data_IF_096627138150
#
_entry.id   IF_096627138150
#
_cell.length_a   1.000
_cell.length_b   1.000
_cell.length_c   1.000
_cell.angle_alpha   90.00
_cell.angle_beta   90.00
_cell.angle_gamma   90.00
#
_symmetry.space_group_name_H-M   'P 1'
#
loop_
_entity.id
_entity.type
_entity.pdbx_description
1 polymer ?
#
# COMPACT_ATOMS: atom_id res chain seq x y z
N UNK A 1 17.58 -11.53 4.19
CA UNK A 1 17.20 -11.31 5.48
C UNK A 1 16.83 -9.98 5.78
N UNK A 2 15.37 -9.44 5.71
CA UNK A 2 15.31 -8.12 6.46
C UNK A 2 14.75 -8.47 7.60
N UNK A 3 15.02 -8.91 8.48
CA UNK A 3 15.06 -8.79 10.24
C UNK A 3 15.63 -6.93 10.77
N UNK A 4 14.47 -6.55 11.10
CA UNK A 4 15.24 -5.10 11.41
C UNK A 4 15.03 -5.08 13.31
N UNK A 5 16.44 -4.67 13.99
CA UNK A 5 16.19 -4.22 15.09
C UNK A 5 15.58 -3.04 15.48
N UNK A 6 15.09 -2.14 14.28
CA UNK A 6 14.46 -0.93 14.46
C UNK A 6 13.28 -0.94 14.42
N UNK A 7 12.16 -0.20 15.00
CA UNK A 7 10.43 0.59 15.03
C UNK A 7 10.60 1.68 14.04
N UNK A 8 10.21 1.28 13.13
CA UNK A 8 9.64 2.39 11.70
C UNK A 8 8.51 3.34 12.58
N UNK A 9 8.60 4.42 12.70
CA UNK A 9 7.25 5.27 12.76
C UNK A 9 6.63 5.85 11.87
N UNK A 10 5.43 6.11 11.58
CA UNK A 10 4.75 7.44 10.58
C UNK A 10 3.22 7.45 11.19
N UNK A 11 3.62 9.13 11.51
CA UNK A 11 2.59 9.70 12.03
C UNK A 11 1.56 10.79 11.06
N UNK A 12 0.57 10.46 10.96
CA UNK A 12 -0.46 11.67 9.91
C UNK A 12 -1.50 12.86 11.03
N UNK A 13 -0.75 13.90 10.61
CA UNK A 13 -2.25 14.53 11.25
C UNK A 13 -2.73 15.65 9.86
N UNK A 14 -4.34 16.01 9.96
CA UNK A 14 -4.64 16.99 9.28
C UNK A 14 -4.95 18.64 10.07
N UNK A 15 -4.56 19.18 9.00
CA UNK A 15 -4.67 20.90 9.81
C UNK A 15 -6.19 20.92 9.36
N UNK A 16 -6.75 20.13 8.71
CA UNK A 16 -8.39 20.34 8.47
C UNK A 16 -9.54 19.59 9.55
N UNK A 17 -8.83 18.59 10.06
CA UNK A 17 -9.69 17.59 10.65
C UNK A 17 -9.07 17.70 12.25
N UNK A 18 -9.08 18.79 12.74
CA UNK A 18 -8.41 18.91 14.25
C UNK A 18 -8.91 17.65 14.93
N UNK A 19 -7.67 17.54 15.69
CA UNK A 19 -7.90 16.19 16.84
C UNK A 19 -7.82 14.49 15.86
N UNK A 20 -7.52 14.69 14.02
CA UNK A 20 -7.25 13.28 14.08
C UNK A 20 -5.84 13.01 14.28
N UNK A 21 -5.34 11.94 14.58
CA UNK A 21 -3.76 11.68 14.60
C UNK A 21 -4.14 9.67 14.10
N UNK A 22 -2.72 9.63 13.50
CA UNK A 22 -3.07 8.67 13.16
C UNK A 22 -1.27 7.98 13.32
N UNK A 23 -0.64 6.90 13.80
CA UNK A 23 0.28 6.48 14.44
C UNK A 23 0.69 5.28 14.14
N UNK A 24 1.42 4.92 13.27
CA UNK A 24 1.49 3.54 12.50
C UNK A 24 3.36 2.73 12.82
N UNK A 25 3.73 1.99 13.96
CA UNK A 25 4.92 1.40 14.32
C UNK A 25 4.83 0.15 13.67
N UNK A 26 5.60 0.11 13.02
CA UNK A 26 6.45 -1.15 11.85
C UNK A 26 7.28 -2.26 12.49
N UNK A 27 7.10 -2.82 12.33
CA UNK A 27 8.84 -4.24 12.49
C UNK A 27 8.59 -5.12 11.61
N UNK A 28 9.74 -5.34 11.11
CA UNK A 28 9.86 -6.48 10.30
C UNK A 28 10.66 -7.58 10.75
N UNK A 29 9.89 -8.92 10.87
CA UNK A 29 10.87 -10.16 10.97
C UNK A 29 10.91 -11.31 9.88
N UNK A 30 11.76 -12.53 9.55
CA UNK A 30 11.84 -13.05 9.06
C UNK A 30 11.04 -14.59 9.46
N UNK A 31 9.61 -14.05 9.75
CA UNK A 31 8.71 -15.38 9.93
C UNK A 31 7.64 -15.29 9.43
N UNK A 32 6.21 -15.74 8.99
CA UNK A 32 4.76 -15.80 8.53
C UNK A 32 4.14 -15.48 9.70
N UNK A 33 4.52 -14.07 10.47
CA UNK A 33 3.84 -14.02 11.67
C UNK A 33 3.45 -14.21 12.68
N UNK A 34 4.46 -15.41 13.19
CA UNK A 34 4.13 -16.12 14.18
C UNK A 34 4.58 -15.19 15.66
N UNK A 35 5.35 -14.17 15.50
CA UNK A 35 5.80 -13.38 16.85
C UNK A 35 4.60 -12.21 17.48
N UNK A 36 4.39 -13.03 18.90
CA UNK A 36 3.42 -12.47 19.62
C UNK A 36 3.88 -11.35 20.37
N UNK A 37 3.47 -9.71 20.44
CA UNK A 37 3.48 -8.59 20.41
C UNK A 37 4.80 -8.04 20.44
N UNK A 38 4.97 -8.51 19.16
CA UNK A 38 6.30 -8.38 18.41
C UNK A 38 6.49 -6.52 18.46
N UNK A 39 6.68 -5.79 18.53
CA UNK A 39 6.45 -4.58 18.94
C UNK A 39 6.29 -4.02 20.73
N UNK A 40 6.54 -5.09 21.15
CA UNK A 40 6.50 -4.95 22.53
C UNK A 40 5.42 -3.89 23.55
N UNK A 41 4.46 -4.12 22.98
CA UNK A 41 2.93 -3.04 23.59
C UNK A 41 2.79 -3.17 24.96
N UNK A 42 2.46 -2.33 25.76
CA UNK A 42 2.40 -2.98 27.02
C UNK A 42 0.92 -3.60 27.56
N UNK A 43 0.62 -3.81 28.60
CA UNK A 43 -0.53 -5.25 28.98
C UNK A 43 -1.69 -4.31 28.84
N UNK A 44 -1.88 -2.76 28.86
CA UNK A 44 -3.19 -2.21 28.62
C UNK A 44 -3.19 -2.16 26.69
N UNK A 45 -2.29 -1.63 26.23
CA UNK A 45 -2.11 -2.10 25.21
C UNK A 45 -2.88 -3.45 24.55
N UNK A 46 -1.97 -4.45 25.17
CA UNK A 46 -2.51 -5.89 24.39
C UNK A 46 -4.16 -5.91 24.34
N UNK A 47 -4.61 -6.00 25.69
CA UNK A 47 -5.63 -5.60 26.07
C UNK A 47 -7.06 -5.44 25.34
N UNK A 48 -6.65 -4.25 24.75
CA UNK A 48 -7.91 -3.37 24.05
C UNK A 48 -6.97 -3.72 22.23
N UNK A 49 -6.17 -4.29 22.16
CA UNK A 49 -5.84 -4.45 20.45
C UNK A 49 -6.37 -5.66 19.67
N UNK A 50 -7.20 -4.92 18.44
CA UNK A 50 -7.31 -6.00 17.54
C UNK A 50 -6.47 -6.36 16.94
N UNK A 51 -6.05 -7.85 16.57
CA UNK A 51 -4.63 -8.67 16.01
C UNK A 51 -5.92 -9.19 14.40
N UNK A 52 -5.42 -8.27 13.06
CA UNK A 52 -5.59 -8.86 11.78
C UNK A 52 -4.33 -9.38 10.89
N UNK A 53 -4.80 -10.54 10.61
CA UNK A 53 -3.96 -11.27 9.95
C UNK A 53 -4.34 -10.79 8.18
N UNK A 54 -3.39 -10.00 7.52
CA UNK A 54 -3.70 -9.72 6.56
C UNK A 54 -3.45 -11.07 5.15
N UNK A 55 -3.95 -11.26 4.31
CA UNK A 55 -4.13 -12.14 3.56
C UNK A 55 -3.82 -11.80 2.21
N UNK A 56 -2.59 -11.32 1.46
CA UNK A 56 -2.03 -10.74 0.41
C UNK A 56 -2.76 -11.49 -0.79
N UNK A 57 -2.53 -12.94 -0.73
CA UNK A 57 -3.55 -13.51 -2.00
C UNK A 57 -5.34 -14.11 -1.77
N UNK A 58 -5.75 -14.34 -0.67
CA UNK A 58 -6.93 -14.63 -0.15
C UNK A 58 -7.84 -13.63 0.25
N UNK A 59 -7.19 -12.36 0.83
CA UNK A 59 -8.56 -11.43 1.36
C UNK A 59 -8.71 -10.83 0.29
N UNK A 60 -10.07 -10.23 0.02
CA UNK A 60 -11.28 -9.57 -0.71
C UNK A 60 -10.71 -8.56 -1.08
N UNK A 61 -10.51 -7.94 -2.22
CA UNK A 61 -10.02 -6.77 -2.76
C UNK A 61 -11.19 -6.15 -3.38
N UNK A 62 -11.66 -4.81 -3.10
CA UNK A 62 -13.00 -4.13 -3.45
C UNK A 62 -12.31 -4.38 -4.87
N UNK A 63 -13.96 -4.27 -5.62
CA UNK A 63 -13.46 -4.75 -7.21
C UNK A 63 -13.43 -3.74 -8.09
N UNK A 64 -13.36 -2.71 -7.38
CA UNK A 64 -12.60 -1.19 -8.47
C UNK A 64 -10.82 -0.64 -8.29
N UNK A 65 -10.57 -1.92 -7.44
CA UNK A 65 -8.92 -2.27 -7.50
C UNK A 65 -8.19 -3.12 -7.86
N UNK A 66 -9.04 -4.34 -8.21
CA UNK A 66 -8.13 -5.43 -8.70
C UNK A 66 -8.12 -5.08 -10.11
N UNK A 67 -6.45 -6.05 -10.31
CA UNK A 67 -6.11 -6.33 -11.61
C UNK A 67 -5.34 -7.33 -11.53
N UNK A 68 -6.02 -8.07 -12.33
CA UNK A 68 -5.27 -9.87 -12.94
C UNK A 68 -3.86 -10.11 -12.41
N UNK A 69 -3.37 -8.96 -12.99
CA UNK A 69 -1.36 -8.59 -13.05
C UNK A 69 -0.99 -8.62 -11.59
N UNK A 70 -2.00 -7.71 -10.54
CA UNK A 70 -1.01 -7.70 -9.30
C UNK A 70 -1.81 -8.55 -8.21
N UNK A 71 -2.09 -9.58 -8.57
CA UNK A 71 -3.11 -10.55 -8.06
C UNK A 71 -1.52 -11.80 -7.69
N UNK A 72 -1.67 -12.00 -6.61
CA UNK A 72 -0.17 -12.91 -5.90
C UNK A 72 -0.79 -14.17 -6.84
N UNK A 73 -2.22 -15.04 -6.89
CA UNK A 73 -2.41 -16.07 -6.83
C UNK A 73 -2.33 -16.10 -8.56
N UNK A 74 -1.90 -15.84 -9.29
CA UNK A 74 -1.91 -15.49 -10.91
C UNK A 74 -0.07 -15.48 -10.93
N UNK A 75 0.74 -14.27 -10.52
CA UNK A 75 1.54 -13.94 -10.39
C UNK A 75 3.11 -14.68 -10.22
N UNK A 76 3.69 -15.11 -11.04
CA UNK A 76 5.09 -15.78 -10.75
C UNK A 76 6.38 -15.01 -11.29
N UNK A 77 7.19 -15.05 -10.41
CA UNK A 77 8.48 -13.81 -10.63
C UNK A 77 9.22 -14.87 -11.45
N UNK A 78 9.89 -14.01 -12.26
CA UNK A 78 10.96 -14.91 -13.81
C UNK A 78 12.25 -15.03 -13.18
N UNK A 79 12.66 -13.74 -12.26
CA UNK A 79 14.07 -13.46 -11.48
C UNK A 79 13.97 -14.69 -10.28
N UNK A 80 13.21 -14.83 -9.10
CA UNK A 80 12.83 -15.37 -8.37
C UNK A 80 12.59 -16.53 -8.34
N UNK A 81 11.09 -17.06 -9.62
CA UNK A 81 10.64 -18.07 -9.11
C UNK A 81 9.75 -18.02 -8.40
N UNK A 82 9.64 -17.03 -7.71
CA UNK A 82 8.38 -17.16 -6.28
C UNK A 82 6.53 -16.94 -6.61
N UNK A 83 6.11 -17.40 -6.30
CA UNK A 83 4.21 -17.51 -6.75
C UNK A 83 4.65 -18.42 -7.74
N UNK A 84 3.25 -19.00 -8.35
CA UNK A 84 1.83 -18.29 -8.03
C UNK A 84 1.78 -18.56 -5.99
N UNK A 85 0.95 -17.63 -5.54
CA UNK A 85 0.44 -18.14 -4.10
C UNK A 85 -0.95 -19.08 -3.96
N UNK A 86 -0.49 -20.09 -3.53
CA UNK A 86 -1.64 -21.06 -3.06
C UNK A 86 -1.83 -21.26 -2.24
N UNK A 87 -3.00 -21.79 -1.25
CA UNK A 87 -3.69 -22.20 -0.32
C UNK A 87 -2.73 -22.62 0.68
N UNK A 88 -2.53 -21.85 1.93
CA UNK A 88 -1.23 -22.40 3.13
C UNK A 88 0.06 -21.98 2.80
N UNK A 89 0.28 -20.63 2.01
CA UNK A 89 1.22 -20.51 1.18
C UNK A 89 2.56 -20.04 2.29
N UNK A 90 1.83 -19.25 3.34
CA UNK A 90 2.24 -19.15 4.75
C UNK A 90 3.35 -20.19 5.45
N UNK A 91 3.10 -20.92 5.11
CA UNK A 91 3.68 -22.08 5.89
C UNK A 91 4.81 -22.91 4.66
N UNK A 92 4.51 -22.61 3.72
CA UNK A 92 4.86 -23.54 2.54
C UNK A 92 5.85 -22.68 1.62
N UNK A 93 6.13 -21.55 1.63
CA UNK A 93 6.48 -20.63 0.64
C UNK A 93 7.76 -19.95 1.39
N UNK A 94 9.06 -20.08 1.01
CA UNK A 94 10.47 -19.65 1.28
C UNK A 94 10.86 -18.70 0.34
N UNK A 95 11.55 -17.82 0.75
CA UNK A 95 11.95 -17.56 2.05
C UNK A 95 11.04 -16.71 2.69
N UNK A 96 10.41 -16.34 3.87
CA UNK A 96 8.85 -15.55 4.13
C UNK A 96 9.30 -14.42 5.16
N UNK A 97 8.66 -12.95 5.37
CA UNK A 97 9.01 -12.37 6.32
C UNK A 97 7.56 -11.44 6.72
N UNK A 98 7.45 -11.24 7.84
CA UNK A 98 6.05 -10.53 7.93
C UNK A 98 6.29 -9.15 8.91
N UNK A 99 5.60 -8.16 8.17
CA UNK A 99 5.46 -6.55 9.14
C UNK A 99 4.68 -6.64 9.36
N UNK A 100 5.01 -6.57 11.04
CA UNK A 100 3.83 -6.25 11.88
C UNK A 100 3.34 -4.90 11.89
N UNK A 101 2.15 -4.13 11.96
CA UNK A 101 2.29 -3.11 11.95
C UNK A 101 0.89 -2.88 13.29
N UNK A 102 1.37 -1.61 13.98
CA UNK A 102 0.16 -1.40 15.14
C UNK A 102 -0.08 0.02 14.71
N UNK A 103 -1.56 -0.22 14.29
CA UNK A 103 -2.08 1.45 14.24
C UNK A 103 -2.68 1.58 15.71
N UNK A 104 -2.38 3.09 15.86
CA UNK A 104 -3.21 3.92 16.61
C UNK A 104 -4.05 4.85 15.71
N UNK A 105 -5.71 5.04 15.99
CA UNK A 105 -6.54 6.19 15.23
C UNK A 105 -7.08 6.75 16.51
N UNK A 106 -6.51 8.00 16.36
CA UNK A 106 -7.45 8.98 17.60
C UNK A 106 -8.29 9.93 16.83
N UNK A 107 -9.54 10.23 17.23
CA UNK A 107 -10.47 11.10 16.90
C UNK A 107 -10.92 11.81 17.91
N UNK A 108 -11.02 12.41 18.45
CA UNK A 108 -11.55 13.10 20.07
C UNK A 108 -12.52 14.04 19.55
N UNK A 109 -13.55 14.05 19.11
CA UNK A 109 -14.78 14.48 18.28
C UNK A 109 -15.88 13.59 19.10
N UNK A 110 -17.09 14.66 20.22
CA UNK A 110 -17.97 13.65 20.46
C UNK A 110 -19.23 13.25 19.83
N UNK A 111 -19.52 12.30 19.75
CA UNK A 111 -20.56 11.60 18.58
C UNK A 111 -20.12 11.21 17.49
N UNK A 112 -18.88 11.51 17.31
CA UNK A 112 -18.48 10.56 15.71
C UNK A 112 -16.55 10.04 16.17
N UNK A 113 -16.94 9.82 17.42
CA UNK A 113 -15.22 9.42 17.22
C UNK A 113 -14.80 7.71 16.82
N UNK A 114 -15.58 6.62 17.42
CA UNK A 114 -15.56 5.31 17.23
C UNK A 114 -15.85 5.12 15.75
N UNK A 115 -17.09 5.68 15.06
CA UNK A 115 -17.27 5.82 13.55
C UNK A 115 -16.34 6.15 12.77
N UNK A 116 -15.37 7.39 12.89
CA UNK A 116 -14.25 7.83 12.43
C UNK A 116 -13.00 6.79 12.45
N UNK A 117 -12.66 6.52 13.93
CA UNK A 117 -11.55 5.70 13.74
C UNK A 117 -11.45 4.29 12.89
N UNK A 118 -12.71 3.41 13.30
CA UNK A 118 -13.56 2.47 12.66
C UNK A 118 -13.38 2.74 11.20
N UNK A 119 -13.58 3.79 10.71
CA UNK A 119 -13.47 4.29 9.48
C UNK A 119 -12.07 4.41 8.74
N UNK A 120 -10.89 4.67 9.61
CA UNK A 120 -9.66 5.20 9.36
C UNK A 120 -8.64 2.99 9.46
N UNK A 121 -8.91 2.62 10.66
CA UNK A 121 -8.89 1.24 10.35
C UNK A 121 -8.91 0.67 8.81
N UNK A 122 -10.01 0.60 8.75
CA UNK A 122 -10.67 0.10 7.55
C UNK A 122 -9.85 0.75 6.57
N UNK A 123 -9.78 1.38 6.21
CA UNK A 123 -9.31 2.12 5.09
C UNK A 123 -7.71 1.74 4.83
N UNK A 124 -6.92 2.22 6.33
CA UNK A 124 -5.61 1.80 6.21
C UNK A 124 -5.41 0.39 5.78
N UNK A 125 -6.72 -0.95 6.30
CA UNK A 125 -6.25 -2.14 6.27
C UNK A 125 -6.40 -3.05 4.51
N UNK A 126 -7.54 -1.37 3.87
CA UNK A 126 -7.46 -1.82 2.64
C UNK A 126 -6.05 -1.14 1.55
N UNK A 127 -5.57 -0.28 2.40
CA UNK A 127 -4.29 0.50 2.11
C UNK A 127 -2.96 -0.23 1.97
N UNK A 128 -2.87 -1.16 2.99
CA UNK A 128 -2.01 -2.50 3.38
C UNK A 128 -1.85 -3.64 2.44
N UNK A 129 -3.69 -4.07 2.22
CA UNK A 129 -3.52 -5.34 1.68
C UNK A 129 -3.06 -4.82 0.04
N UNK A 130 -3.70 -4.00 -0.44
CA UNK A 130 -3.39 -4.04 -2.42
C UNK A 130 -1.70 -2.99 -1.95
N UNK A 131 -1.30 -2.41 -1.40
CA UNK A 131 0.30 -1.93 -1.44
C UNK A 131 0.96 -3.32 -1.56
N UNK A 132 0.65 -4.45 -0.68
CA UNK A 132 1.69 -5.36 -0.10
C UNK A 132 0.98 -6.28 -1.61
N UNK A 133 -0.05 -6.31 -2.19
CA UNK A 133 -0.16 -7.20 -3.34
C UNK A 133 0.69 -6.78 -4.39
N UNK A 134 0.81 -5.20 -4.72
CA UNK A 134 1.28 -4.51 -5.60
C UNK A 134 2.55 -5.15 -5.38
N UNK A 135 3.10 -4.42 -4.11
CA UNK A 135 4.77 -5.20 -3.79
C UNK A 135 5.47 -6.80 -4.59
N UNK A 136 4.40 -7.61 -4.04
CA UNK A 136 4.72 -9.01 -4.42
C UNK A 136 4.99 -9.44 -5.87
N UNK A 137 3.49 -8.28 -6.43
CA UNK A 137 3.52 -8.57 -8.25
C UNK A 137 4.80 -7.42 -8.86
N UNK A 138 4.76 -6.72 -8.20
CA UNK A 138 5.92 -6.12 -9.27
C UNK A 138 7.61 -6.83 -8.19
N UNK A 139 7.43 -7.93 -7.78
CA UNK A 139 9.01 -8.38 -7.48
C UNK A 139 9.83 -8.25 -9.03
N UNK A 140 9.77 -8.35 -10.02
CA UNK A 140 10.58 -8.73 -10.94
C UNK A 140 11.05 -6.92 -11.28
N UNK A 141 10.12 -5.82 -11.02
CA UNK A 141 10.61 -4.98 -11.38
C UNK A 141 11.56 -4.08 -10.20
N UNK A 142 11.51 -4.31 -9.03
CA UNK A 142 12.49 -4.15 -7.95
C UNK A 142 13.63 -4.74 -7.66
N UNK A 143 13.63 -6.63 -7.80
CA UNK A 143 14.30 -7.24 -7.74
C UNK A 143 15.83 -7.18 -8.04
N UNK A 144 16.78 -6.62 -7.99
CA UNK A 144 17.94 -6.31 -7.79
C UNK A 144 18.34 -5.07 -7.98
N UNK A 145 17.23 -4.25 -7.83
CA UNK A 145 18.06 -2.61 -7.80
C UNK A 145 19.18 -2.56 -6.65
N UNK A 146 19.60 -1.46 -6.76
CA UNK A 146 20.56 -0.88 -5.79
C UNK A 146 20.29 0.26 -5.56
N UNK A 147 20.59 0.66 -4.42
CA UNK A 147 20.39 1.93 -3.67
C UNK A 147 20.01 3.09 -4.77
N UNK A 148 21.06 2.98 -5.58
CA UNK A 148 21.02 4.07 -6.12
C UNK A 148 20.23 4.45 -7.62
N UNK A 149 20.19 3.11 -8.09
CA UNK A 149 18.82 2.88 -8.82
C UNK A 149 16.82 3.50 -8.19
N UNK A 150 17.30 3.10 -6.56
CA UNK A 150 15.87 3.41 -5.59
C UNK A 150 16.12 5.11 -6.12
N UNK A 151 17.18 5.26 -5.60
CA UNK A 151 16.98 7.23 -6.10
C UNK A 151 16.46 7.50 -6.93
N UNK A 152 17.02 6.83 -8.02
CA UNK A 152 16.73 7.39 -9.36
C UNK A 152 15.28 7.37 -9.65
N UNK A 153 14.56 6.28 -9.44
CA UNK A 153 13.82 5.86 -9.93
C UNK A 153 12.40 6.67 -8.59
N UNK A 154 13.08 7.12 -7.44
CA UNK A 154 12.25 8.16 -6.56
C UNK A 154 12.63 9.73 -7.28
N UNK A 155 12.94 9.84 -7.52
CA UNK A 155 13.65 11.34 -8.24
C UNK A 155 12.34 11.58 -9.17
N UNK A 156 12.64 10.37 -10.65
CA UNK A 156 11.83 10.40 -11.46
C UNK A 156 9.99 10.46 -11.28
N UNK A 157 9.97 9.22 -10.36
CA UNK A 157 8.51 9.59 -10.04
C UNK A 157 8.14 11.17 -9.16
N UNK A 158 8.61 11.63 -8.39
CA UNK A 158 8.89 13.13 -7.55
C UNK A 158 8.54 14.12 -9.04
N UNK A 159 9.30 13.61 -10.18
CA UNK A 159 8.84 14.76 -11.43
C UNK A 159 7.72 14.63 -11.72
N UNK A 160 7.30 13.55 -12.40
CA UNK A 160 6.28 12.85 -12.91
C UNK A 160 5.47 13.59 -12.38
N UNK A 161 4.98 12.98 -10.80
CA UNK A 161 3.74 13.55 -9.51
C UNK A 161 4.04 14.60 -9.58
N UNK A 162 4.93 15.80 -9.74
CA UNK A 162 5.07 16.93 -9.51
C UNK A 162 4.46 17.66 -10.96
N UNK A 163 4.27 17.35 -12.11
CA UNK A 163 3.75 17.42 -13.56
C UNK A 163 2.06 17.21 -13.26
N UNK A 164 1.98 15.93 -13.21
CA UNK A 164 0.55 15.80 -12.84
C UNK A 164 0.10 16.50 -12.03
N UNK A 165 0.18 17.08 -10.39
CA UNK A 165 -0.68 17.78 -9.73
C UNK A 165 -0.18 19.26 -10.41
N UNK A 166 0.35 19.92 -11.27
CA UNK A 166 0.84 20.81 -12.05
C UNK A 166 -0.25 21.24 -13.01
N UNK A 167 -0.94 19.96 -13.62
CA UNK A 167 -1.85 19.87 -14.71
C UNK A 167 -3.17 19.97 -14.57
N UNK A 168 -3.32 19.36 -13.27
CA UNK A 168 -4.49 19.49 -12.36
C UNK A 168 -4.93 20.76 -12.04
N UNK A 169 -3.96 21.65 -11.43
CA UNK A 169 -4.36 22.71 -11.03
C UNK A 169 -4.44 23.96 -12.29
N UNK A 170 -3.53 23.58 -13.37
CA UNK A 170 -3.75 24.54 -14.48
C UNK A 170 -4.06 23.49 -15.77
N UNK A 171 -5.53 23.11 -15.77
CA UNK A 171 -5.66 22.31 -17.07
C UNK A 171 -5.91 23.40 -18.21
N UNK A 172 -4.90 23.39 -19.25
CA UNK A 172 -4.84 23.77 -20.97
C UNK A 172 -6.35 23.73 -21.46
N UNK A 173 -6.94 24.58 -21.79
CA UNK A 173 -8.23 24.32 -22.57
C UNK A 173 -7.48 23.42 -23.88
N UNK A 174 -8.54 22.54 -23.79
CA UNK A 174 -8.98 21.84 -25.03
C UNK A 174 -8.64 22.32 -26.14
N UNK A 175 -7.65 21.74 -27.03
CA UNK A 175 -7.39 21.64 -28.35
C UNK A 175 -8.30 21.91 -29.17
N UNK A 176 -9.31 22.86 -29.47
CA UNK A 176 -10.49 22.32 -30.64
C UNK A 176 -9.85 21.18 -31.86
N UNK A 177 -10.27 20.38 -31.77
CA UNK A 177 -9.96 19.55 -33.46
C UNK A 177 -10.23 20.30 -34.24
N UNK A 178 -9.83 20.98 -35.30
CA UNK A 178 -10.53 21.41 -36.41
C UNK A 178 -11.29 20.01 -36.93
N UNK A 179 -12.27 20.27 -37.26
CA UNK A 179 -13.37 19.64 -38.56
C UNK A 179 -13.01 20.05 -39.55
N UNK A 180 -11.91 19.11 -40.08
CA UNK A 180 -12.08 19.35 -41.40
C UNK A 180 -13.32 19.04 -42.64
N UNK A 181 -13.83 20.06 -43.16
CA UNK A 181 -15.26 19.98 -43.68
C UNK A 181 -15.01 19.30 -44.92
N UNK A 182 -15.90 18.52 -45.50
CA UNK A 182 -16.13 17.20 -46.58
C UNK A 182 -16.39 18.67 -47.71
N UNK A 183 -15.77 19.28 -48.20
CA UNK A 183 -15.67 19.99 -49.50
C UNK A 183 -14.15 19.60 -50.18
N UNK A 184 -14.03 18.66 -50.73
CA UNK A 184 -13.15 18.30 -51.76
C UNK A 184 -12.74 17.24 -52.07
N UNK A 185 -14.26 16.18 -53.01
CA UNK A 185 -14.02 15.54 -53.58
C UNK A 185 -15.13 15.58 -54.76
N UNK A 186 -14.32 15.92 -56.04
CA UNK A 186 -14.65 15.95 -57.32
C UNK A 186 -15.84 16.38 -57.88
N UNK A 187 -15.70 16.96 -59.21
CA UNK A 187 -16.63 17.47 -60.19
C UNK A 187 -18.15 18.27 -59.74
#
# INVERSE_FOLDING_TARGET
MCSTNFIQLAEYTCSFIPKLNVLIKTKYENNNGSTENCLDLSEEELKVRIVDHVDIAFDELTGKHYKREEDPKFFKSEKTNRGPLIEGWRETDSPIMCSYKVVHASFEVWGLQTKVEDFIQRGIRDILLLGHRQAFAWLDEWYGMTLEDVRIYERQKQAETNEKVQQNINPQPAKETEIMSPENVES
#
